data_IF_244706600740
#
_entry.id   IF_244706600740
#
_cell.length_a   1.000
_cell.length_b   1.000
_cell.length_c   1.000
_cell.angle_alpha   90.00
_cell.angle_beta   90.00
_cell.angle_gamma   90.00
#
_symmetry.space_group_name_H-M   'P 1'
#
loop_
_entity.id
_entity.type
_entity.pdbx_description
1 polymer ?
#
# COMPACT_ATOMS: atom_id res chain seq x y z
N UNK A 1 -10.96 23.14 -3.61
CA UNK A 1 -10.25 22.17 -2.78
C UNK A 1 -10.38 20.67 -3.47
N UNK A 2 -9.75 19.68 -3.64
CA UNK A 2 -10.25 18.32 -4.34
C UNK A 2 -10.41 17.54 -2.86
N UNK A 3 -11.40 16.71 -2.81
CA UNK A 3 -11.74 16.13 -1.60
C UNK A 3 -10.43 14.82 -1.67
N UNK A 4 -10.31 14.61 -2.71
CA UNK A 4 -8.88 13.33 -2.59
C UNK A 4 -7.84 14.25 -1.80
N UNK A 5 -7.61 15.43 -1.68
CA UNK A 5 -6.40 16.19 -1.58
C UNK A 5 -6.86 16.26 0.62
N UNK A 6 -7.87 16.20 0.90
CA UNK A 6 -8.47 16.62 2.31
C UNK A 6 -8.15 15.10 2.86
N UNK A 7 -8.81 14.27 2.31
CA UNK A 7 -8.41 12.95 2.65
C UNK A 7 -6.92 12.22 3.21
N UNK A 8 -6.58 12.64 2.07
CA UNK A 8 -4.88 12.39 2.19
C UNK A 8 -3.94 13.17 3.11
N UNK A 9 -4.71 14.42 3.32
CA UNK A 9 -4.24 15.01 4.65
C UNK A 9 -4.77 14.41 5.77
N UNK A 10 -5.96 14.43 6.05
CA UNK A 10 -6.48 13.63 7.38
C UNK A 10 -6.20 12.15 7.36
N UNK A 11 -5.98 11.42 6.61
CA UNK A 11 -5.42 10.27 6.48
C UNK A 11 -3.53 10.21 7.40
N UNK A 12 -3.24 11.20 6.33
CA UNK A 12 -2.13 11.55 7.00
C UNK A 12 -1.31 12.13 8.38
N UNK A 13 -2.18 13.05 8.90
CA UNK A 13 -2.37 13.40 10.28
C UNK A 13 -2.87 12.43 11.42
N UNK A 14 -3.67 11.21 10.74
CA UNK A 14 -4.48 10.25 11.66
C UNK A 14 -3.19 9.21 12.34
N UNK A 15 -2.71 8.86 11.02
CA UNK A 15 -1.44 7.94 11.08
C UNK A 15 -0.06 8.68 11.34
N UNK A 16 0.26 10.21 11.29
CA UNK A 16 1.35 10.65 12.21
C UNK A 16 0.97 10.70 13.59
N UNK A 17 -0.44 10.53 14.14
CA UNK A 17 -0.52 11.28 15.62
C UNK A 17 -0.56 9.64 16.27
N UNK A 18 -0.04 8.58 15.41
CA UNK A 18 -0.06 7.14 16.18
C UNK A 18 -1.78 6.70 16.46
N UNK A 19 -2.29 7.14 15.83
CA UNK A 19 -3.89 6.48 16.02
C UNK A 19 -3.95 5.18 15.56
N UNK A 20 -4.72 4.25 16.49
CA UNK A 20 -5.19 3.03 16.49
C UNK A 20 -5.56 2.34 15.33
N UNK A 21 -4.83 1.37 14.83
CA UNK A 21 -5.60 1.17 13.35
C UNK A 21 -7.19 0.69 13.42
N UNK A 22 -8.12 0.78 14.53
CA UNK A 22 -9.00 0.62 14.47
C UNK A 22 -9.88 1.53 14.17
N UNK A 23 -8.83 2.49 14.64
CA UNK A 23 -9.93 4.26 14.82
C UNK A 23 -9.58 4.65 13.25
N UNK A 24 -8.09 4.39 12.19
CA UNK A 24 -8.14 5.10 11.50
C UNK A 24 -8.99 3.88 10.34
N UNK A 25 -9.19 2.91 10.54
CA UNK A 25 -9.58 1.91 10.13
C UNK A 25 -11.64 2.57 10.03
N UNK A 26 -12.06 3.32 11.13
CA UNK A 26 -13.66 3.46 11.18
C UNK A 26 -13.95 4.98 10.39
N UNK A 27 -12.91 5.72 10.79
CA UNK A 27 -12.76 7.24 9.94
C UNK A 27 -12.45 6.99 8.51
N UNK A 28 -11.98 5.88 8.15
CA UNK A 28 -11.42 6.09 6.71
C UNK A 28 -12.81 5.33 5.71
N UNK A 29 -13.70 4.84 6.75
CA UNK A 29 -14.87 3.98 6.73
C UNK A 29 -16.34 5.35 6.20
N UNK A 30 -16.28 5.81 7.22
CA UNK A 30 -17.13 6.97 7.38
C UNK A 30 -16.83 8.18 5.95
N UNK A 31 -15.69 8.27 5.56
CA UNK A 31 -15.41 9.28 5.13
C UNK A 31 -15.78 8.98 3.21
N UNK A 32 -15.34 7.23 3.64
CA UNK A 32 -15.78 6.40 2.34
C UNK A 32 -17.45 6.77 2.01
N UNK A 33 -18.39 6.34 3.12
CA UNK A 33 -19.86 6.42 2.52
C UNK A 33 -20.07 8.18 2.70
N UNK A 34 -19.55 8.93 3.76
CA UNK A 34 -19.71 10.39 3.32
C UNK A 34 -19.55 10.76 1.81
N UNK A 35 -18.74 10.46 0.92
CA UNK A 35 -17.76 10.81 -0.21
C UNK A 35 -18.41 9.94 -1.36
N UNK A 36 -18.84 9.03 -0.97
CA UNK A 36 -19.36 7.93 -1.74
C UNK A 36 -18.38 6.94 -2.46
N UNK A 37 -16.85 6.88 -1.68
CA UNK A 37 -15.53 6.90 -2.83
C UNK A 37 -15.20 5.21 -2.67
N UNK A 38 -15.41 5.03 -3.87
CA UNK A 38 -14.74 3.69 -4.64
C UNK A 38 -13.07 3.02 -3.53
N UNK A 39 -13.72 2.20 -3.16
CA UNK A 39 -12.55 1.21 -1.87
C UNK A 39 -10.84 1.39 -2.77
N UNK A 40 -10.97 1.04 -4.29
CA UNK A 40 -9.47 1.30 -4.70
C UNK A 40 -8.94 2.70 -4.75
N UNK A 41 -10.16 3.94 -4.70
CA UNK A 41 -9.31 5.39 -5.08
C UNK A 41 -9.12 5.49 -3.29
N UNK A 42 -9.67 5.11 -2.09
CA UNK A 42 -9.21 5.13 -0.93
C UNK A 42 -7.89 4.03 -0.92
N UNK A 43 -7.88 3.12 -1.45
CA UNK A 43 -6.45 2.43 -1.36
C UNK A 43 -5.23 3.44 -1.81
N UNK A 44 -5.66 3.78 -2.80
CA UNK A 44 -4.64 4.32 -3.46
C UNK A 44 -3.97 5.73 -2.07
N UNK A 45 -5.22 6.13 -2.10
CA UNK A 45 -5.16 7.70 -1.33
C UNK A 45 -4.40 6.90 0.25
N UNK A 46 -4.31 5.85 1.45
CA UNK A 46 -3.55 5.11 2.39
C UNK A 46 -2.47 5.06 1.55
N UNK A 47 -2.23 4.33 0.59
CA UNK A 47 -0.88 4.15 0.23
C UNK A 47 -0.23 5.47 -0.32
N UNK A 48 -0.75 6.18 -0.77
CA UNK A 48 -0.14 7.95 -0.66
C UNK A 48 0.05 8.58 0.44
N UNK A 49 -0.72 8.29 1.56
CA UNK A 49 -0.84 8.67 2.68
C UNK A 49 0.55 7.88 3.48
N UNK A 50 0.50 6.92 3.61
CA UNK A 50 1.92 5.85 4.47
C UNK A 50 3.18 6.53 3.48
N UNK A 51 3.28 6.83 2.59
CA UNK A 51 4.66 6.92 1.79
C UNK A 51 5.31 8.30 2.08
N UNK A 52 4.19 9.20 2.59
CA UNK A 52 4.15 10.59 2.47
C UNK A 52 5.10 10.62 3.74
N UNK A 53 4.13 9.76 5.20
CA UNK A 53 4.99 9.46 6.28
C UNK A 53 5.44 8.88 6.58
N UNK A 54 5.75 8.08 6.35
CA UNK A 54 7.23 6.94 6.15
C UNK A 54 7.93 8.00 5.65
N UNK A 55 9.41 8.26 6.22
CA UNK A 55 10.30 9.15 5.92
C UNK A 55 11.22 7.99 5.14
N UNK A 56 11.02 7.40 3.88
CA UNK A 56 11.74 6.75 2.91
C UNK A 56 13.06 7.36 2.78
N UNK A 57 14.16 7.03 3.18
CA UNK A 57 15.39 7.44 3.23
C UNK A 57 15.70 7.94 2.06
N UNK A 58 15.45 9.89 1.81
CA UNK A 58 15.54 10.53 0.51
C UNK A 58 16.94 10.27 -0.06
N UNK A 59 17.89 9.77 0.13
CA UNK A 59 18.92 9.54 -0.50
C UNK A 59 18.73 7.95 -0.78
N UNK A 60 17.87 8.49 -2.17
CA UNK A 60 17.44 6.87 -3.07
C UNK A 60 18.42 5.95 -3.36
N UNK A 61 19.49 5.44 -2.71
CA UNK A 61 20.12 4.44 -2.66
C UNK A 61 19.82 3.08 -1.36
N UNK A 62 19.13 3.06 -0.23
CA UNK A 62 18.72 2.12 0.16
C UNK A 62 17.05 2.71 0.83
N UNK A 63 16.29 1.77 0.38
CA UNK A 63 15.23 1.72 1.10
C UNK A 63 15.60 0.13 2.10
N UNK A 64 16.07 0.21 3.00
CA UNK A 64 16.31 -0.97 4.11
C UNK A 64 15.71 -1.82 4.64
N UNK A 65 15.98 -2.64 5.27
CA UNK A 65 14.95 -3.93 5.80
C UNK A 65 14.57 -3.01 6.97
N UNK A 66 15.12 -1.77 7.73
CA UNK A 66 14.37 -0.73 8.61
C UNK A 66 12.78 -0.30 8.11
N UNK A 67 12.71 -0.11 6.80
CA UNK A 67 12.34 0.71 6.51
C UNK A 67 10.58 -0.32 5.83
N UNK A 68 11.06 -1.15 5.60
CA UNK A 68 9.64 -2.33 5.32
C UNK A 68 9.53 -2.84 6.96
N UNK A 69 10.17 -2.39 8.25
CA UNK A 69 9.67 -2.61 9.49
C UNK A 69 8.43 -1.71 9.75
N UNK A 70 8.79 -0.52 9.22
CA UNK A 70 7.76 0.64 9.42
C UNK A 70 6.78 0.34 9.01
N UNK A 71 6.83 -0.31 7.67
CA UNK A 71 5.19 -0.61 6.74
C UNK A 71 4.86 -1.99 7.50
N UNK A 72 4.99 -2.56 8.13
CA UNK A 72 4.39 -4.19 8.50
C UNK A 72 3.14 -3.71 9.65
N UNK A 73 3.04 -2.25 10.43
CA UNK A 73 2.27 -1.97 11.33
C UNK A 73 0.72 -2.13 10.40
N UNK A 74 0.88 -0.97 8.91
CA UNK A 74 -0.09 -0.38 8.26
C UNK A 74 -0.55 -1.99 7.46
N UNK A 75 -0.04 -2.70 7.22
CA UNK A 75 -0.49 -4.43 6.57
C UNK A 75 -1.73 -4.45 6.64
N UNK A 76 -2.63 -4.33 8.30
CA UNK A 76 -3.73 -4.96 8.21
C UNK A 76 -4.84 -4.00 8.10
N UNK A 77 -4.30 -2.40 8.31
CA UNK A 77 -4.97 -1.31 7.25
C UNK A 77 -5.48 -1.20 6.38
N UNK A 78 -3.89 -1.42 5.35
CA UNK A 78 -4.48 -1.87 4.03
C UNK A 78 -5.46 -2.81 3.61
N UNK A 79 -5.03 -4.29 4.45
CA UNK A 79 -6.20 -5.41 4.13
C UNK A 79 -7.53 -4.93 4.48
N UNK A 80 -7.88 -4.09 4.64
CA UNK A 80 -9.10 -3.43 5.12
C UNK A 80 -9.92 -2.83 4.20
N UNK A 81 -8.90 -2.69 3.54
CA UNK A 81 -9.31 -1.42 2.17
C UNK A 81 -9.01 -2.38 0.91
N UNK A 82 -8.23 -3.64 0.58
CA UNK A 82 -8.15 -4.14 -0.77
C UNK A 82 -8.71 -5.96 -0.32
N UNK A 83 -10.37 -5.06 -0.37
CA UNK A 83 -11.55 -6.43 -0.46
C UNK A 83 -11.76 -7.31 -1.33
N UNK A 84 -11.39 -6.18 -2.78
CA UNK A 84 -11.97 -6.11 -3.96
C UNK A 84 -10.44 -6.49 -4.79
N UNK A 85 -10.90 -7.17 -6.14
CA UNK A 85 -9.29 -7.61 -6.99
C UNK A 85 -9.41 -6.38 -7.60
N UNK A 86 -10.06 -5.51 -7.95
CA UNK A 86 -9.92 -3.97 -8.14
C UNK A 86 -8.80 -2.75 -7.07
N UNK A 87 -9.19 -2.82 -5.83
CA UNK A 87 -8.87 -2.81 -5.10
C UNK A 87 -7.40 -3.24 -4.25
N UNK A 88 -7.01 -3.93 -4.69
CA UNK A 88 -5.52 -5.13 -4.71
C UNK A 88 -4.66 -4.54 -5.95
N UNK A 89 -5.29 -5.17 -7.39
CA UNK A 89 -4.54 -4.52 -8.28
C UNK A 89 -4.34 -3.25 -8.15
N UNK A 90 -5.25 -1.93 -8.05
CA UNK A 90 -4.30 -0.41 -7.74
C UNK A 90 -3.89 -0.07 -6.41
N UNK A 91 -3.58 -1.10 -5.93
CA UNK A 91 -2.23 -1.03 -4.73
C UNK A 91 -1.09 -1.52 -5.32
N UNK A 92 -1.17 -2.84 -6.15
CA UNK A 92 -0.19 -3.37 -6.63
C UNK A 92 0.40 -2.42 -7.85
N UNK A 93 -0.33 -1.36 -8.14
CA UNK A 93 -0.03 -0.64 -9.63
C UNK A 93 0.79 0.57 -8.69
N UNK A 94 0.52 0.83 -7.79
CA UNK A 94 1.53 2.00 -7.31
C UNK A 94 2.54 1.98 -6.14
N UNK A 95 2.94 0.49 -5.56
CA UNK A 95 3.75 0.18 -5.10
C UNK A 95 4.46 -0.51 -6.39
N UNK A 96 4.29 -0.79 -7.80
CA UNK A 96 5.22 -1.02 -8.35
C UNK A 96 5.83 0.34 -9.21
N UNK A 97 5.12 1.74 -9.26
CA UNK A 97 5.01 2.69 -9.42
C UNK A 97 6.25 3.56 -8.73
N UNK A 98 5.98 3.40 -7.19
CA UNK A 98 6.95 3.77 -6.75
C UNK A 98 8.82 3.16 -6.42
N UNK A 99 8.26 1.50 -7.00
CA UNK A 99 9.86 0.97 -6.85
C UNK A 99 10.22 0.71 -8.13
N UNK A 100 9.84 0.91 -9.32
CA UNK A 100 10.15 0.96 -10.60
C UNK A 100 11.72 1.63 -11.25
N UNK A 101 11.74 2.44 -10.74
CA UNK A 101 12.94 3.45 -11.14
C UNK A 101 14.36 3.17 -10.71
N UNK A 102 14.37 1.95 -9.95
CA UNK A 102 16.01 1.46 -9.61
C UNK A 102 16.07 -0.19 -9.79
N UNK A 103 17.21 -0.54 -10.00
CA UNK A 103 17.49 -1.79 -9.81
C UNK A 103 17.84 -2.38 -8.31
N UNK A 104 17.89 -1.16 -6.87
CA UNK A 104 18.59 -1.87 -5.85
C UNK A 104 16.72 -1.96 -4.93
N UNK A 105 15.96 -1.15 -5.93
CA UNK A 105 14.52 -1.22 -5.52
C UNK A 105 13.21 -2.71 -5.82
N UNK A 106 13.95 -3.37 -6.46
CA UNK A 106 13.32 -4.40 -6.82
C UNK A 106 13.25 -5.56 -5.96
N UNK A 107 14.47 -5.69 -5.21
CA UNK A 107 14.38 -7.01 -4.11
C UNK A 107 14.32 -6.24 -2.94
N UNK A 108 13.63 -4.77 -2.90
CA UNK A 108 12.47 -4.36 -1.78
C UNK A 108 10.94 -4.63 -2.58
N UNK A 109 10.96 -4.28 -3.61
CA UNK A 109 9.60 -4.61 -4.22
C UNK A 109 9.27 -5.89 -3.76
N UNK A 110 9.88 -7.23 -4.26
CA UNK A 110 9.76 -8.54 -4.14
C UNK A 110 9.32 -8.76 -2.22
N UNK A 111 10.10 -8.08 -1.65
CA UNK A 111 9.93 -8.25 -0.33
C UNK A 111 8.42 -7.43 0.79
N UNK A 112 7.99 -6.62 -0.20
CA UNK A 112 7.08 -6.07 0.32
C UNK A 112 5.80 -6.95 -0.36
N UNK A 113 5.72 -7.51 -1.45
CA UNK A 113 4.79 -8.13 -2.26
C UNK A 113 4.54 -9.36 -1.22
N UNK A 114 5.36 -10.18 -0.79
CA UNK A 114 6.05 -10.96 0.44
C UNK A 114 4.99 -10.84 1.78
N UNK A 115 5.51 -9.19 1.94
CA UNK A 115 4.78 -9.40 3.35
C UNK A 115 3.60 -8.98 3.38
N UNK A 116 3.13 -8.67 2.23
CA UNK A 116 2.14 -8.11 1.54
C UNK A 116 1.08 -9.34 1.08
N UNK A 117 1.28 -10.07 0.84
CA UNK A 117 0.55 -11.39 0.40
C UNK A 117 0.54 -12.09 1.87
N UNK A 118 1.07 -11.94 2.79
CA UNK A 118 1.48 -12.42 4.18
C UNK A 118 0.32 -12.42 5.22
N UNK A 119 0.07 -10.82 4.54
CA UNK A 119 -0.85 -10.09 5.57
C UNK A 119 -2.07 -10.04 5.20
N UNK A 120 -2.62 -10.63 4.49
CA UNK A 120 -4.08 -10.90 3.45
C UNK A 120 -4.17 -9.27 2.82
N UNK A 121 -3.03 -8.65 2.42
CA UNK A 121 -3.17 -7.32 1.71
C UNK A 121 -3.25 -7.28 0.48
N UNK A 122 -3.00 -8.61 -0.48
CA UNK A 122 -2.75 -8.64 -1.77
C UNK A 122 -2.67 -10.61 -2.36
N UNK A 123 -3.68 -10.47 -2.98
CA UNK A 123 -4.39 -11.78 -3.06
C UNK A 123 -2.97 -12.82 -3.89
N UNK A 124 -2.81 -14.01 -4.23
CA UNK A 124 -2.01 -14.58 -5.04
C UNK A 124 -2.56 -14.19 -6.58
N UNK A 125 -3.71 -14.46 -6.82
CA UNK A 125 -4.68 -13.97 -8.20
C UNK A 125 -4.35 -12.71 -8.39
N UNK A 126 -4.20 -11.67 -7.41
CA UNK A 126 -4.06 -10.14 -7.27
C UNK A 126 -2.59 -9.87 -8.27
N UNK A 127 -1.75 -10.41 -7.78
CA UNK A 127 0.06 -10.54 -7.63
C UNK A 127 -0.18 -11.04 -9.17
N UNK A 128 -0.30 -12.07 -9.51
CA UNK A 128 -0.37 -12.93 -10.86
C UNK A 128 -0.47 -12.65 -12.32
N UNK A 129 -2.32 -11.48 -11.73
CA UNK A 129 -3.13 -11.03 -12.59
C UNK A 129 -2.45 -9.92 -13.59
N UNK A 130 -1.86 -8.87 -12.58
CA UNK A 130 -1.08 -7.59 -13.20
C UNK A 130 0.25 -7.86 -13.70
N UNK A 131 1.30 -8.92 -13.23
CA UNK A 131 2.34 -9.07 -13.55
C UNK A 131 2.30 -9.88 -15.26
N UNK A 132 1.62 -9.98 -16.13
CA UNK A 132 1.93 -10.74 -17.30
C UNK A 132 3.17 -11.11 -17.85
N UNK A 133 4.19 -9.92 -17.78
CA UNK A 133 5.37 -10.04 -18.47
C UNK A 133 6.16 -10.45 -17.46
N UNK A 134 6.18 -10.73 -16.13
CA UNK A 134 7.23 -10.93 -15.33
C UNK A 134 6.76 -12.69 -14.47
N UNK A 135 6.14 -12.94 -14.48
CA UNK A 135 4.95 -14.30 -13.65
C UNK A 135 5.85 -15.75 -13.36
N UNK A 136 7.05 -15.49 -14.38
CA UNK A 136 8.19 -16.53 -14.27
C UNK A 136 9.12 -16.34 -12.73
N UNK A 137 8.94 -14.87 -12.86
CA UNK A 137 10.24 -15.15 -11.38
C UNK A 137 9.65 -14.70 -9.92
N UNK A 138 8.19 -13.97 -10.27
CA UNK A 138 7.65 -13.80 -8.98
C UNK A 138 7.41 -15.17 -8.53
N UNK A 139 6.48 -16.25 -9.23
CA UNK A 139 5.95 -17.42 -8.40
C UNK A 139 6.81 -18.44 -7.90
N UNK A 140 7.98 -18.26 -7.82
CA UNK A 140 8.77 -18.63 -7.08
C UNK A 140 8.63 -18.29 -5.25
N UNK A 141 8.40 -17.25 -5.04
CA UNK A 141 8.67 -16.28 -4.05
C UNK A 141 7.61 -16.54 -3.21
N UNK A 142 6.41 -17.57 -3.40
CA UNK A 142 5.22 -18.14 -2.85
C UNK A 142 5.03 -19.49 -2.54
N UNK A 143 5.90 -20.07 -3.12
CA UNK A 143 6.41 -21.31 -3.03
C UNK A 143 6.81 -21.77 -1.58
#
# INVERSE_FOLDING_TARGET
KSVRKELQQQDGELLQNNASEEEVISIVKELMKKYALPEHVVTILLWMSLMNIVAWNKRQELVSAQDIKHLRPYSALLAAFTTSNRAELALLVRVQEYFYDNMSFMKVFEKILVLFYRADVLSEDGILTQNISTVKEYKNLFK
#
